data_IF_007520695981
#
_entry.id   IF_007520695981
#
_cell.length_a   1.000
_cell.length_b   1.000
_cell.length_c   1.000
_cell.angle_alpha   90.00
_cell.angle_beta   90.00
_cell.angle_gamma   90.00
#
_symmetry.space_group_name_H-M   'P 1'
#
loop_
_entity.id
_entity.type
_entity.pdbx_description
1 polymer ?
#
# COMPACT_ATOMS: atom_id res chain seq x y z
N UNK A 1 -70.20 -50.49 9.03
CA UNK A 1 -68.97 -50.55 7.70
C UNK A 1 -69.92 -49.66 6.61
N UNK A 2 -69.97 -48.46 6.49
CA UNK A 2 -69.98 -47.52 5.33
C UNK A 2 -68.61 -46.44 4.98
N UNK A 3 -67.85 -46.26 4.43
CA UNK A 3 -67.74 -44.97 3.85
C UNK A 3 -67.37 -43.26 5.01
N UNK A 4 -66.14 -42.84 4.12
CA UNK A 4 -66.09 -41.51 3.29
C UNK A 4 -65.27 -40.51 4.52
N UNK A 5 -64.23 -40.66 4.33
CA UNK A 5 -63.04 -39.49 3.51
C UNK A 5 -63.46 -38.32 3.69
N UNK A 6 -62.77 -37.48 3.74
CA UNK A 6 -62.28 -35.86 3.49
C UNK A 6 -61.71 -35.42 4.23
N UNK A 7 -60.39 -34.71 4.07
CA UNK A 7 -59.78 -33.45 4.36
C UNK A 7 -58.30 -33.92 4.62
N UNK A 8 -57.43 -34.36 3.11
CA UNK A 8 -56.20 -33.21 2.80
C UNK A 8 -56.44 -31.88 2.57
N UNK A 9 -56.14 -30.73 3.36
CA UNK A 9 -55.88 -29.72 2.66
C UNK A 9 -54.56 -29.45 2.56
N UNK A 10 -54.79 -28.80 1.00
CA UNK A 10 -53.97 -28.74 0.38
C UNK A 10 -53.15 -27.91 0.72
N UNK A 11 -52.33 -27.01 1.40
CA UNK A 11 -51.27 -26.14 0.77
C UNK A 11 -50.51 -26.30 -0.48
N UNK A 12 -50.99 -25.54 -1.45
CA UNK A 12 -50.28 -25.60 -2.74
C UNK A 12 -50.29 -23.63 -2.73
N UNK A 13 -49.50 -23.48 -2.89
CA UNK A 13 -49.85 -21.71 -3.31
C UNK A 13 -49.10 -20.77 -2.95
N UNK A 14 -47.93 -20.65 -2.12
CA UNK A 14 -47.66 -19.12 -2.47
C UNK A 14 -46.16 -19.17 -2.07
N UNK A 15 -45.45 -20.30 -3.17
CA UNK A 15 -44.08 -19.84 -3.27
C UNK A 15 -43.53 -20.27 -5.07
N UNK A 16 -43.10 -19.22 -5.04
CA UNK A 16 -42.90 -19.25 -6.95
C UNK A 16 -43.68 -18.00 -7.53
N UNK A 17 -43.42 -16.71 -7.26
CA UNK A 17 -43.83 -15.47 -8.25
C UNK A 17 -42.75 -14.35 -7.85
N UNK A 18 -40.98 -14.67 -8.01
CA UNK A 18 -40.09 -13.37 -8.24
C UNK A 18 -39.45 -14.14 -9.12
N UNK A 19 -39.31 -14.78 -9.67
CA UNK A 19 -37.95 -14.91 -10.65
C UNK A 19 -38.49 -15.41 -12.15
N UNK A 20 -40.20 -15.36 -12.43
CA UNK A 20 -40.24 -14.91 -14.09
C UNK A 20 -40.00 -14.03 -14.95
N UNK A 21 -38.33 -14.44 -14.96
CA UNK A 21 -37.76 -14.24 -16.12
C UNK A 21 -38.31 -13.04 -17.25
N UNK A 22 -37.43 -12.02 -16.81
CA UNK A 22 -37.29 -10.63 -17.79
C UNK A 22 -36.86 -10.87 -19.19
N UNK A 23 -36.31 -11.90 -18.86
CA UNK A 23 -35.75 -12.33 -20.80
C UNK A 23 -36.48 -12.90 -21.83
N UNK A 24 -37.24 -11.54 -22.24
CA UNK A 24 -38.34 -11.74 -23.27
C UNK A 24 -38.61 -9.67 -23.64
N UNK A 25 -38.04 -9.01 -22.50
CA UNK A 25 -38.79 -7.63 -22.33
C UNK A 25 -37.84 -7.24 -23.02
N UNK A 26 -36.64 -7.05 -22.66
CA UNK A 26 -35.58 -5.99 -22.89
C UNK A 26 -34.70 -7.40 -24.35
N UNK A 27 -34.22 -5.93 -25.26
CA UNK A 27 -32.93 -6.35 -26.03
C UNK A 27 -32.07 -5.40 -27.04
N UNK A 28 -31.06 -5.53 -27.53
CA UNK A 28 -30.79 -4.60 -28.27
C UNK A 28 -31.31 -4.03 -29.06
N UNK A 29 -31.02 -2.90 -29.04
CA UNK A 29 -31.91 -2.00 -30.61
C UNK A 29 -30.62 -2.06 -31.66
N UNK A 30 -31.06 -2.37 -32.98
CA UNK A 30 -32.82 -2.04 -33.50
C UNK A 30 -33.45 -3.47 -33.42
N UNK A 31 -32.48 -4.91 -33.11
CA UNK A 31 -32.78 -5.81 -33.20
C UNK A 31 -34.01 -6.29 -31.73
N UNK A 32 -34.98 -6.93 -32.55
CA UNK A 32 -35.74 -7.35 -30.96
C UNK A 32 -35.70 -8.08 -30.70
N UNK A 33 -35.06 -9.36 -31.37
CA UNK A 33 -34.94 -10.27 -31.01
C UNK A 33 -33.62 -11.10 -30.47
N UNK A 34 -32.13 -9.61 -30.54
CA UNK A 34 -31.25 -9.87 -29.80
C UNK A 34 -30.91 -9.79 -28.43
N UNK A 35 -31.18 -10.55 -27.58
CA UNK A 35 -30.76 -10.94 -26.00
C UNK A 35 -29.16 -11.88 -26.30
N UNK A 36 -28.62 -11.53 -27.25
CA UNK A 36 -27.05 -12.37 -26.71
C UNK A 36 -26.37 -11.15 -25.88
N UNK A 37 -25.64 -12.18 -25.15
CA UNK A 37 -24.41 -11.21 -24.33
C UNK A 37 -23.48 -10.28 -25.08
N UNK A 38 -23.73 -9.51 -24.90
CA UNK A 38 -22.03 -8.60 -25.50
C UNK A 38 -20.74 -8.85 -24.85
N UNK A 39 -19.90 -9.78 -25.07
CA UNK A 39 -18.52 -9.64 -24.09
C UNK A 39 -17.57 -8.92 -25.08
N UNK A 40 -16.77 -8.07 -24.06
CA UNK A 40 -15.86 -7.33 -24.98
C UNK A 40 -14.74 -6.84 -23.94
N UNK A 41 -13.42 -7.18 -24.54
CA UNK A 41 -12.42 -6.90 -24.32
C UNK A 41 -11.67 -5.63 -24.34
N UNK A 42 -11.02 -5.22 -23.30
CA UNK A 42 -10.66 -3.68 -23.10
C UNK A 42 -9.29 -4.05 -22.39
N UNK A 43 -8.48 -3.35 -23.73
CA UNK A 43 -6.62 -4.10 -23.07
C UNK A 43 -6.50 -1.84 -22.75
N UNK A 44 -6.20 -2.12 -21.29
CA UNK A 44 -5.01 -0.61 -21.24
C UNK A 44 -3.60 -1.17 -20.85
N UNK A 45 -2.82 0.07 -21.70
CA UNK A 45 -1.65 0.33 -21.37
C UNK A 45 -1.31 2.09 -21.38
N UNK A 46 -0.99 1.79 -20.32
CA UNK A 46 -0.59 3.12 -19.62
C UNK A 46 0.48 3.67 -18.86
N UNK A 47 1.34 5.08 -18.72
CA UNK A 47 2.27 5.05 -18.05
C UNK A 47 2.07 6.27 -17.26
N UNK A 48 1.55 6.25 -15.75
CA UNK A 48 1.09 7.19 -14.69
C UNK A 48 2.32 7.99 -13.69
N UNK A 49 2.65 8.96 -13.95
CA UNK A 49 3.37 9.53 -12.79
C UNK A 49 2.67 9.86 -11.50
N UNK A 50 2.50 9.11 -9.93
CA UNK A 50 2.07 8.92 -8.91
C UNK A 50 2.42 10.71 -8.71
N UNK A 51 2.04 11.63 -8.02
CA UNK A 51 1.77 12.94 -7.70
C UNK A 51 2.42 12.80 -6.51
N UNK A 52 3.59 14.09 -6.08
CA UNK A 52 4.01 14.49 -4.91
C UNK A 52 3.20 14.45 -3.69
N UNK A 53 3.08 13.75 -2.87
CA UNK A 53 2.39 13.95 -1.50
C UNK A 53 0.71 13.76 -1.87
N UNK A 54 0.31 12.40 -1.35
CA UNK A 54 -0.74 12.11 -0.68
C UNK A 54 -1.14 11.76 -0.09
N UNK A 55 -2.11 12.08 1.22
CA UNK A 55 -1.92 11.28 2.59
C UNK A 55 -2.70 9.97 2.46
N UNK A 56 -2.85 9.16 3.34
CA UNK A 56 -3.72 8.17 2.68
C UNK A 56 -5.25 8.28 3.07
N UNK A 57 -5.55 7.37 1.89
CA UNK A 57 -7.13 7.61 1.51
C UNK A 57 -7.13 8.66 0.80
N UNK A 58 -6.19 9.30 -0.15
CA UNK A 58 -6.15 10.65 -1.05
C UNK A 58 -5.37 10.05 -2.46
N UNK A 59 -5.67 10.55 -3.47
CA UNK A 59 -5.89 10.50 -4.95
C UNK A 59 -3.80 10.13 -4.72
N UNK A 60 -3.04 9.25 -5.40
CA UNK A 60 -2.20 9.13 -5.56
C UNK A 60 -2.02 10.02 -7.10
N UNK A 61 -2.84 9.78 -8.16
CA UNK A 61 -2.65 10.06 -9.48
C UNK A 61 -3.73 11.25 -9.95
N UNK A 62 -4.02 11.90 -11.09
CA UNK A 62 -5.02 12.60 -11.60
C UNK A 62 -5.74 10.68 -12.71
N UNK A 63 -6.99 11.14 -12.51
CA UNK A 63 -7.85 10.10 -12.79
C UNK A 63 -7.65 9.24 -14.75
N UNK A 64 -7.74 8.42 -14.57
CA UNK A 64 -7.27 7.18 -15.56
C UNK A 64 -8.60 7.56 -16.39
N UNK A 65 -8.70 7.71 -17.54
CA UNK A 65 -9.86 7.49 -18.08
C UNK A 65 -9.79 6.42 -19.24
N UNK A 66 -10.72 4.94 -19.13
CA UNK A 66 -11.12 4.87 -20.22
C UNK A 66 -11.65 4.08 -20.69
N UNK A 67 -11.62 3.94 -22.25
CA UNK A 67 -12.79 3.37 -23.06
C UNK A 67 -13.30 1.84 -23.13
N UNK A 68 -14.31 1.66 -22.23
CA UNK A 68 -14.76 0.51 -22.65
C UNK A 68 -15.60 -0.22 -24.06
N UNK A 69 -15.86 1.02 -25.04
CA UNK A 69 -16.08 0.08 -26.25
C UNK A 69 -16.04 1.12 -27.08
N UNK A 70 -15.59 0.90 -28.50
CA UNK A 70 -15.04 2.28 -29.75
C UNK A 70 -16.56 2.43 -30.12
N UNK A 71 -16.18 3.86 -30.22
CA UNK A 71 -17.02 5.07 -30.82
C UNK A 71 -18.15 4.55 -31.88
N UNK A 72 -18.02 3.66 -32.37
CA UNK A 72 -19.16 3.13 -33.73
C UNK A 72 -20.22 2.35 -33.14
N UNK A 73 -21.17 3.21 -33.23
CA UNK A 73 -22.55 2.50 -32.87
C UNK A 73 -23.48 3.03 -32.06
N UNK A 74 -24.52 2.86 -31.81
CA UNK A 74 -25.26 3.00 -30.27
C UNK A 74 -25.67 1.88 -30.15
N UNK A 75 -24.74 1.41 -29.42
CA UNK A 75 -25.12 0.00 -28.66
C UNK A 75 -25.93 0.33 -27.07
N UNK A 76 -27.36 0.11 -27.30
CA UNK A 76 -28.49 0.38 -26.44
C UNK A 76 -29.38 -0.49 -26.69
N UNK A 77 -29.64 -1.11 -25.08
CA UNK A 77 -30.66 -1.98 -24.88
C UNK A 77 -31.95 -1.31 -24.62
N UNK A 78 -32.86 -1.82 -25.53
CA UNK A 78 -34.32 -1.19 -25.44
C UNK A 78 -35.35 -2.17 -24.81
N UNK A 79 -36.19 -1.64 -23.70
CA UNK A 79 -37.44 -2.60 -23.09
C UNK A 79 -38.47 -2.49 -23.54
N UNK A 80 -39.51 -3.01 -23.95
CA UNK A 80 -40.95 -3.14 -24.75
C UNK A 80 -41.84 -2.43 -23.80
N UNK A 81 -41.62 -2.13 -22.58
CA UNK A 81 -42.57 -1.11 -21.98
C UNK A 81 -41.80 -0.12 -21.25
N UNK A 82 -42.21 1.62 -20.39
CA UNK A 82 -41.51 2.10 -19.52
C UNK A 82 -41.75 1.57 -18.17
N UNK A 83 -40.90 0.17 -18.32
CA UNK A 83 -40.77 -0.50 -17.10
C UNK A 83 -40.34 0.74 -15.90
N UNK A 84 -41.38 0.84 -14.90
CA UNK A 84 -41.22 1.68 -13.87
C UNK A 84 -40.06 2.08 -12.64
N UNK A 85 -39.07 0.99 -13.27
CA UNK A 85 -37.48 0.58 -12.94
C UNK A 85 -37.45 -0.48 -13.90
N UNK A 86 -36.42 -0.08 -14.34
CA UNK A 86 -35.73 -0.80 -15.21
C UNK A 86 -33.84 -0.96 -14.69
N UNK A 87 -33.93 -1.96 -13.98
CA UNK A 87 -32.92 -2.34 -12.90
C UNK A 87 -31.42 -2.59 -14.19
N UNK A 88 -30.37 -1.42 -13.82
CA UNK A 88 -29.36 -1.81 -14.49
C UNK A 88 -28.79 -1.79 -13.25
N UNK A 89 -27.53 -2.99 -13.39
CA UNK A 89 -26.55 -3.01 -12.54
C UNK A 89 -24.81 -2.69 -13.16
N UNK A 90 -24.00 -1.82 -12.90
CA UNK A 90 -22.48 -1.99 -13.30
C UNK A 90 -22.16 -2.54 -12.01
N UNK A 91 -21.72 -3.95 -11.74
CA UNK A 91 -20.74 -4.41 -11.17
C UNK A 91 -19.51 -4.92 -11.44
N UNK A 92 -18.09 -4.20 -10.72
CA UNK A 92 -16.94 -4.81 -10.78
C UNK A 92 -16.81 -5.73 -9.88
N UNK A 93 -16.65 -6.67 -10.75
CA UNK A 93 -16.23 -8.24 -10.30
C UNK A 93 -14.38 -8.44 -10.53
N UNK A 94 -13.53 -7.14 -9.22
CA UNK A 94 -12.27 -7.70 -9.30
C UNK A 94 -12.05 -8.86 -8.60
N UNK A 95 -10.99 -9.00 -8.58
CA UNK A 95 -10.43 -10.46 -8.24
C UNK A 95 -9.90 -9.84 -7.13
N UNK A 96 -9.94 -8.56 -6.73
CA UNK A 96 -9.31 -7.97 -5.33
C UNK A 96 -10.46 -8.04 -4.07
N UNK A 97 -9.63 -7.86 -3.40
CA UNK A 97 -10.74 -7.80 -1.96
C UNK A 97 -10.14 -6.01 -1.50
N UNK A 98 -11.53 -6.00 -1.26
CA UNK A 98 -11.60 -4.27 -0.56
C UNK A 98 -10.83 -4.18 0.58
N UNK A 99 -9.90 -3.02 0.31
CA UNK A 99 -9.72 -2.39 1.38
C UNK A 99 -10.41 -1.53 2.17
N UNK A 100 -10.14 -2.87 3.19
CA UNK A 100 -11.88 -2.66 4.49
C UNK A 100 -11.68 -0.99 5.28
N UNK A 101 -10.59 0.21 5.08
CA UNK A 101 -11.02 1.14 5.40
C UNK A 101 -11.19 2.14 5.12
N UNK A 102 -11.40 1.89 2.98
CA UNK A 102 -12.11 2.19 2.27
C UNK A 102 -13.09 2.17 1.77
N UNK A 103 -13.89 3.22 0.89
CA UNK A 103 -14.79 3.05 0.19
C UNK A 103 -14.67 2.40 -0.99
N UNK A 104 -14.78 1.54 -1.74
CA UNK A 104 -15.12 1.22 -3.25
C UNK A 104 -13.52 0.97 -3.75
N UNK A 105 -12.74 0.70 -2.60
CA UNK A 105 -10.96 1.00 -2.87
C UNK A 105 -10.73 -0.72 -2.68
N UNK A 106 -9.98 -0.67 -3.79
CA UNK A 106 -9.44 -2.46 -4.09
C UNK A 106 -8.14 -3.19 -4.08
N UNK A 107 -7.83 -3.68 -3.47
CA UNK A 107 -6.23 -4.20 -3.31
C UNK A 107 -5.62 -4.45 -4.75
N UNK A 108 -4.23 -4.14 -4.82
CA UNK A 108 -3.65 -3.97 -6.16
C UNK A 108 -2.23 -5.07 -5.54
N UNK A 109 -1.96 -5.63 -7.06
CA UNK A 109 -0.75 -5.96 -6.92
C UNK A 109 0.39 -5.47 -5.81
N UNK A 110 0.39 -3.86 -6.05
CA UNK A 110 1.46 -3.07 -5.75
C UNK A 110 1.23 -2.27 -4.28
N UNK A 111 2.36 -2.67 -3.22
CA UNK A 111 2.13 -2.24 -2.08
C UNK A 111 1.76 -0.84 -2.04
N UNK A 112 0.21 -0.44 -0.85
CA UNK A 112 -0.09 0.98 -0.77
C UNK A 112 -0.44 1.45 -1.63
N UNK A 113 -0.80 0.40 -2.93
CA UNK A 113 -1.79 1.31 -3.94
C UNK A 113 -3.13 0.54 -4.21
N UNK A 114 -4.15 1.20 -3.77
CA UNK A 114 -5.37 0.63 -4.14
C UNK A 114 -6.04 1.27 -5.62
N UNK A 115 -6.99 0.86 -5.90
CA UNK A 115 -7.70 1.18 -7.27
C UNK A 115 -9.11 1.29 -6.86
N UNK A 116 -9.78 2.79 -7.59
CA UNK A 116 -10.83 2.90 -7.19
C UNK A 116 -11.69 3.26 -8.79
N UNK A 117 -12.92 2.08 -8.95
CA UNK A 117 -13.53 3.04 -10.34
C UNK A 117 -14.15 3.55 -9.98
N UNK A 118 -14.84 4.50 -11.04
CA UNK A 118 -16.06 5.78 -11.12
C UNK A 118 -16.30 5.46 -12.25
N UNK A 119 -17.41 5.49 -12.69
CA UNK A 119 -18.40 5.68 -13.72
C UNK A 119 -18.01 7.08 -14.49
N UNK A 120 -18.37 7.28 -16.06
CA UNK A 120 -17.44 9.00 -16.60
C UNK A 120 -18.85 9.44 -16.41
N UNK A 121 -19.34 10.54 -15.90
CA UNK A 121 -20.31 11.46 -15.92
C UNK A 121 -21.46 11.18 -14.69
N UNK A 122 -21.49 9.99 -13.81
CA UNK A 122 -22.38 9.83 -12.55
C UNK A 122 -21.36 10.42 -11.42
N UNK A 123 -19.81 10.26 -10.92
CA UNK A 123 -19.05 10.62 -10.51
C UNK A 123 -19.02 9.47 -8.65
N UNK A 124 -19.40 8.62 -8.94
CA UNK A 124 -19.68 7.78 -8.14
C UNK A 124 -19.36 6.15 -8.72
N UNK A 125 -18.42 4.95 -7.63
CA UNK A 125 -17.48 3.92 -8.02
C UNK A 125 -18.82 3.01 -7.34
N UNK A 126 -18.83 1.71 -7.76
CA UNK A 126 -19.59 0.57 -6.99
C UNK A 126 -20.63 0.41 -8.26
N UNK A 127 -21.55 -0.46 -7.36
CA UNK A 127 -22.98 -1.10 -7.88
C UNK A 127 -23.81 0.55 -7.87
N UNK A 128 -24.36 0.81 -9.67
CA UNK A 128 -25.16 2.12 -9.18
C UNK A 128 -26.82 1.93 -9.39
N UNK A 129 -27.60 2.29 -8.00
CA UNK A 129 -29.06 2.04 -8.14
C UNK A 129 -29.49 2.97 -9.08
N UNK A 130 -30.96 2.30 -9.66
CA UNK A 130 -31.58 2.80 -10.68
C UNK A 130 -32.25 3.55 -11.36
N UNK A 131 -32.22 3.97 -12.43
CA UNK A 131 -33.24 4.90 -12.68
C UNK A 131 -34.20 4.51 -13.52
N UNK A 132 -35.61 4.90 -13.69
CA UNK A 132 -36.80 4.54 -14.68
C UNK A 132 -36.13 5.60 -15.87
N UNK A 133 -36.12 4.43 -17.10
CA UNK A 133 -36.26 4.39 -18.54
C UNK A 133 -36.64 3.28 -19.20
N UNK A 134 -37.33 3.35 -20.40
CA UNK A 134 -36.83 2.21 -21.53
C UNK A 134 -35.77 2.06 -22.20
N UNK A 135 -34.72 3.03 -22.56
CA UNK A 135 -33.87 2.93 -23.21
C UNK A 135 -32.31 3.04 -22.71
N UNK A 136 -31.64 2.45 -22.32
CA UNK A 136 -30.09 2.57 -21.61
C UNK A 136 -29.26 2.12 -22.35
N UNK A 137 -28.31 3.06 -22.99
CA UNK A 137 -26.69 3.18 -23.47
C UNK A 137 -26.11 2.46 -22.43
N UNK A 138 -25.28 1.57 -23.50
CA UNK A 138 -24.34 0.98 -22.39
C UNK A 138 -22.68 2.02 -22.25
N UNK A 139 -21.88 1.62 -21.01
CA UNK A 139 -21.20 3.22 -20.39
C UNK A 139 -19.87 2.72 -21.69
N UNK A 140 -19.81 3.93 -21.90
CA UNK A 140 -18.39 4.18 -22.73
C UNK A 140 -17.06 3.78 -22.36
N UNK A 141 -17.42 4.99 -20.87
CA UNK A 141 -16.30 5.52 -20.08
C UNK A 141 -16.34 4.87 -18.86
N UNK A 142 -14.84 4.41 -18.10
CA UNK A 142 -14.67 4.33 -17.01
C UNK A 142 -13.22 5.26 -16.06
N UNK A 143 -13.72 5.57 -14.98
CA UNK A 143 -12.32 6.83 -15.01
C UNK A 143 -11.80 5.57 -13.66
N UNK A 144 -10.49 5.50 -13.41
CA UNK A 144 -9.39 4.74 -12.75
C UNK A 144 -8.91 5.32 -11.94
N UNK A 145 -9.05 5.74 -10.69
CA UNK A 145 -8.41 6.49 -9.33
C UNK A 145 -7.93 5.49 -8.58
N UNK A 146 -6.27 5.93 -8.50
CA UNK A 146 -5.45 5.63 -7.90
C UNK A 146 -5.48 5.69 -6.46
N UNK A 147 -5.49 5.32 -5.13
CA UNK A 147 -5.66 5.75 -4.39
C UNK A 147 -4.62 5.60 -3.57
N UNK A 148 -3.97 6.41 -2.25
CA UNK A 148 -3.26 5.63 -1.01
C UNK A 148 -3.63 4.70 -0.09
N UNK A 149 -3.16 3.60 -0.09
CA UNK A 149 -3.63 2.68 1.20
C UNK A 149 -2.74 2.27 1.87
N UNK A 150 -1.66 2.92 1.61
CA UNK A 150 -0.51 2.98 3.05
C UNK A 150 0.63 3.69 2.74
N UNK A 151 1.47 3.53 4.13
CA UNK A 151 2.41 4.35 4.27
C UNK A 151 3.64 4.08 2.93
N UNK A 152 3.77 3.12 2.79
CA UNK A 152 4.87 2.48 1.73
C UNK A 152 4.16 2.59 0.49
N UNK A 153 4.88 3.26 -0.61
CA UNK A 153 3.93 3.15 -1.87
C UNK A 153 4.68 2.81 -2.65
N UNK A 154 4.32 1.51 -3.72
CA UNK A 154 5.41 1.28 -4.35
C UNK A 154 5.00 1.70 -5.71
N UNK A 155 6.15 1.55 -6.93
CA UNK A 155 6.14 2.22 -8.23
C UNK A 155 6.49 0.85 -8.98
N UNK A 156 5.91 0.45 -10.00
CA UNK A 156 6.26 -0.02 -11.18
C UNK A 156 4.72 -0.80 -11.94
N UNK A 157 4.79 -1.94 -12.33
CA UNK A 157 3.45 -2.28 -13.25
C UNK A 157 2.31 -2.83 -12.49
N UNK A 158 1.25 -2.68 -12.24
CA UNK A 158 0.18 -2.04 -12.00
C UNK A 158 -0.53 -3.47 -12.82
N UNK A 159 -1.56 -4.18 -12.55
CA UNK A 159 -1.58 -5.13 -13.18
C UNK A 159 -3.45 -4.85 -12.89
N UNK A 160 -4.29 -4.93 -14.25
CA UNK A 160 -5.80 -4.63 -14.33
C UNK A 160 -6.29 -5.96 -14.48
N UNK A 161 -6.83 -6.73 -13.89
CA UNK A 161 -7.84 -7.88 -14.14
C UNK A 161 -9.13 -7.35 -13.59
N UNK A 162 -10.35 -6.63 -14.15
CA UNK A 162 -11.52 -6.45 -13.74
C UNK A 162 -12.75 -7.06 -14.64
N UNK A 163 -13.64 -6.75 -14.29
CA UNK A 163 -15.05 -7.56 -14.91
C UNK A 163 -15.94 -6.90 -14.92
N UNK A 164 -16.26 -5.58 -15.85
CA UNK A 164 -17.93 -4.98 -15.65
C UNK A 164 -18.75 -5.97 -15.91
N UNK A 165 -19.80 -6.36 -15.09
CA UNK A 165 -21.19 -6.33 -16.02
C UNK A 165 -22.46 -5.92 -15.97
N UNK A 166 -22.63 -5.55 -17.21
CA UNK A 166 -24.13 -4.95 -17.26
C UNK A 166 -25.33 -5.65 -17.00
N UNK A 167 -26.32 -5.42 -16.10
CA UNK A 167 -27.42 -6.65 -16.56
C UNK A 167 -28.49 -5.19 -16.23
N UNK A 168 -29.48 -5.69 -17.24
CA UNK A 168 -30.83 -5.56 -17.61
C UNK A 168 -32.00 -5.84 -16.89
N UNK A 169 -32.39 -5.84 -15.87
CA UNK A 169 -33.55 -6.07 -15.02
C UNK A 169 -33.33 -7.84 -15.22
N UNK A 170 -32.60 -8.45 -14.36
CA UNK A 170 -31.99 -9.53 -14.43
C UNK A 170 -31.32 -10.11 -15.49
N UNK A 171 -31.32 -9.75 -16.84
CA UNK A 171 -30.47 -10.16 -17.96
C UNK A 171 -28.92 -9.65 -18.14
N UNK A 172 -27.75 -10.42 -18.35
CA UNK A 172 -26.93 -9.76 -18.09
C UNK A 172 -26.47 -9.58 -20.11
N UNK A 173 -26.54 -8.31 -20.09
CA UNK A 173 -26.72 -7.55 -21.25
C UNK A 173 -24.95 -7.57 -22.11
N UNK A 174 -24.25 -7.51 -20.96
CA UNK A 174 -23.41 -7.03 -21.60
C UNK A 174 -21.94 -7.47 -20.64
N UNK A 175 -20.65 -8.11 -20.59
CA UNK A 175 -19.71 -8.50 -19.85
C UNK A 175 -18.90 -8.03 -20.38
N UNK A 176 -17.84 -6.84 -19.67
CA UNK A 176 -16.39 -5.68 -20.24
C UNK A 176 -15.19 -6.47 -19.69
N UNK A 177 -14.73 -6.84 -19.97
CA UNK A 177 -13.13 -7.22 -19.25
C UNK A 177 -12.32 -6.07 -19.52
N UNK A 178 -11.90 -5.24 -18.43
CA UNK A 178 -10.64 -4.65 -18.17
C UNK A 178 -9.33 -5.26 -17.52
N UNK A 179 -8.39 -5.61 -18.48
CA UNK A 179 -7.19 -6.22 -18.59
C UNK A 179 -6.36 -5.36 -18.92
N UNK A 180 -5.09 -5.78 -18.58
CA UNK A 180 -3.89 -4.72 -18.76
C UNK A 180 -2.35 -4.58 -17.89
N UNK A 181 -2.32 -3.60 -18.07
CA UNK A 181 -0.42 -3.16 -17.48
C UNK A 181 -0.75 -1.06 -17.48
N UNK A 182 -0.60 -1.03 -16.36
CA UNK A 182 -0.41 0.40 -16.01
C UNK A 182 1.07 0.50 -15.41
N UNK A 183 2.04 1.31 -15.67
CA UNK A 183 3.28 1.47 -15.50
C UNK A 183 3.00 2.40 -14.66
N UNK A 184 3.21 2.35 -13.29
CA UNK A 184 3.55 3.78 -11.80
C UNK A 184 4.55 3.91 -11.98
N UNK A 185 5.20 5.25 -12.60
CA UNK A 185 5.98 6.14 -12.36
C UNK A 185 6.40 6.66 -10.81
N UNK A 186 6.55 6.11 -9.88
CA UNK A 186 6.99 6.36 -8.76
C UNK A 186 8.31 7.36 -8.43
N UNK A 187 8.04 8.78 -8.57
CA UNK A 187 9.17 9.93 -8.83
C UNK A 187 9.62 10.30 -7.58
N UNK A 188 8.70 10.08 -6.69
CA UNK A 188 8.15 10.89 -5.55
C UNK A 188 7.84 10.82 -3.77
N UNK A 189 7.52 9.25 -3.95
CA UNK A 189 6.47 8.80 -2.74
C UNK A 189 8.12 8.36 -1.35
N UNK A 190 8.61 8.98 -1.20
CA UNK A 190 9.26 8.84 -0.27
C UNK A 190 8.75 8.23 0.89
N UNK A 191 8.95 6.71 1.20
CA UNK A 191 8.16 6.03 2.50
C UNK A 191 8.82 5.87 3.96
N UNK A 192 10.01 6.28 3.74
CA UNK A 192 10.67 6.36 5.10
C UNK A 192 12.10 5.54 5.08
N UNK A 193 12.75 5.63 6.21
CA UNK A 193 14.17 5.02 6.34
C UNK A 193 13.60 4.13 7.48
N UNK A 194 14.08 2.63 7.61
CA UNK A 194 14.12 2.15 8.33
C UNK A 194 15.84 1.23 8.68
N UNK A 195 16.21 1.41 9.75
CA UNK A 195 17.35 0.81 10.68
C UNK A 195 17.00 -0.34 11.01
N UNK A 196 18.26 -1.31 11.53
CA UNK A 196 17.67 -2.96 12.03
C UNK A 196 17.27 -2.28 13.15
N UNK A 197 16.17 -3.34 13.56
CA UNK A 197 14.78 -3.28 14.80
C UNK A 197 16.30 -3.31 16.24
N UNK A 198 17.15 -4.48 16.27
CA UNK A 198 18.06 -4.27 17.50
C UNK A 198 18.79 -4.54 17.03
N UNK A 199 20.54 -4.34 17.44
CA UNK A 199 21.74 -4.13 16.84
C UNK A 199 22.43 -4.94 17.99
N UNK A 200 23.11 -5.97 18.35
CA UNK A 200 23.96 -6.64 19.41
C UNK A 200 25.34 -6.90 18.73
N UNK A 201 25.83 -5.86 19.69
CA UNK A 201 27.44 -5.28 19.68
C UNK A 201 28.24 -6.39 20.80
N UNK A 202 29.01 -7.66 20.25
CA UNK A 202 29.66 -8.18 21.36
C UNK A 202 31.03 -7.01 21.49
N UNK A 203 30.95 -6.73 22.99
CA UNK A 203 32.23 -5.71 22.78
C UNK A 203 33.27 -6.70 23.19
N UNK A 204 33.28 -7.92 23.97
CA UNK A 204 34.10 -8.81 24.22
C UNK A 204 34.40 -8.25 26.12
N UNK A 205 35.76 -8.78 26.22
CA UNK A 205 36.24 -8.87 27.57
C UNK A 205 37.08 -8.23 27.60
N UNK A 206 37.85 -7.12 28.02
CA UNK A 206 38.75 -6.17 28.55
C UNK A 206 39.27 -5.84 30.00
N UNK A 207 40.79 -6.20 29.97
CA UNK A 207 41.30 -5.97 31.49
C UNK A 207 41.33 -4.59 31.77
N UNK A 208 41.32 -3.93 32.63
CA UNK A 208 41.45 -2.75 33.10
C UNK A 208 42.79 -1.51 32.53
N UNK A 209 43.89 -2.37 32.58
CA UNK A 209 44.71 -1.90 31.99
C UNK A 209 45.03 -1.99 30.39
N UNK A 210 43.67 -2.46 29.67
CA UNK A 210 43.48 -2.29 28.07
C UNK A 210 42.74 -1.47 27.49
N UNK A 211 42.39 -0.74 28.86
CA UNK A 211 40.86 0.49 28.42
C UNK A 211 41.42 1.26 27.90
N UNK A 212 40.77 1.84 26.54
CA UNK A 212 41.58 2.63 25.83
C UNK A 212 42.15 2.26 24.63
N UNK A 213 42.83 0.98 24.42
CA UNK A 213 43.73 0.59 23.22
C UNK A 213 43.14 0.15 22.06
N UNK A 214 43.44 0.94 21.13
CA UNK A 214 42.65 1.12 19.75
C UNK A 214 42.43 -0.78 19.36
N UNK A 215 42.80 -1.85 19.66
CA UNK A 215 42.98 -3.25 19.57
C UNK A 215 41.88 -3.93 20.48
N UNK A 216 41.24 -3.17 21.12
CA UNK A 216 39.76 -3.23 21.96
C UNK A 216 39.01 -2.89 21.48
N UNK A 217 39.03 -2.15 20.61
CA UNK A 217 37.92 -1.50 20.15
C UNK A 217 36.64 -2.87 19.00
N UNK A 218 35.70 -2.03 19.12
CA UNK A 218 34.28 -2.91 18.24
C UNK A 218 34.34 -1.73 16.90
N UNK A 219 34.41 -2.30 15.69
CA UNK A 219 33.86 -2.01 14.66
C UNK A 219 32.80 -2.49 13.71
N UNK A 220 31.79 -1.39 13.40
CA UNK A 220 30.34 -1.83 12.97
C UNK A 220 29.86 -0.79 12.28
N UNK A 221 28.56 -0.96 11.39
CA UNK A 221 28.41 -0.66 10.29
C UNK A 221 26.87 -0.34 10.73
N UNK A 222 26.18 1.22 11.08
CA UNK A 222 24.91 1.08 11.21
C UNK A 222 24.27 1.36 10.23
N UNK A 223 23.50 0.47 9.38
CA UNK A 223 22.52 0.28 7.94
C UNK A 223 21.22 0.58 8.24
N UNK A 224 20.85 1.60 7.34
CA UNK A 224 19.68 2.36 7.25
C UNK A 224 19.49 1.80 5.36
N UNK A 225 18.05 1.26 5.72
CA UNK A 225 17.22 1.11 4.37
C UNK A 225 16.16 2.35 4.02
N UNK A 226 16.21 3.55 2.84
CA UNK A 226 15.44 4.05 2.52
C UNK A 226 14.44 3.70 1.15
N UNK A 227 12.99 3.88 1.70
CA UNK A 227 11.78 3.08 0.51
C UNK A 227 11.35 4.14 0.04
N UNK A 228 10.66 4.16 -1.18
CA UNK A 228 9.85 4.85 -1.75
C UNK A 228 10.48 6.25 -2.81
N UNK A 229 11.81 5.83 -3.09
CA UNK A 229 12.47 6.50 -4.00
C UNK A 229 13.29 6.03 -5.15
N UNK A 230 13.26 7.22 -6.27
CA UNK A 230 14.05 6.42 -7.59
C UNK A 230 15.89 5.75 -7.80
N UNK A 231 16.20 4.99 -7.92
CA UNK A 231 17.30 3.88 -8.08
C UNK A 231 17.95 5.30 -8.16
N UNK A 232 19.17 5.28 -6.92
CA UNK A 232 20.36 6.19 -7.08
C UNK A 232 20.02 7.64 -6.46
N UNK A 233 19.32 8.00 -5.40
CA UNK A 233 18.93 9.02 -5.19
C UNK A 233 19.42 8.59 -3.32
N UNK A 234 20.04 10.64 -3.96
CA UNK A 234 20.68 10.62 -2.47
C UNK A 234 20.31 11.59 -1.52
N UNK A 235 19.20 10.85 -0.23
CA UNK A 235 18.33 11.84 0.46
C UNK A 235 19.84 12.34 1.83
N UNK A 236 19.69 13.29 2.35
CA UNK A 236 19.95 13.75 3.30
C UNK A 236 19.52 13.33 4.53
N UNK A 237 20.12 12.26 4.83
CA UNK A 237 19.90 11.08 5.57
C UNK A 237 20.45 11.42 6.98
N UNK A 238 20.42 11.79 7.87
CA UNK A 238 21.09 12.15 9.42
C UNK A 238 20.19 11.04 10.64
N UNK A 239 21.44 11.12 11.62
CA UNK A 239 21.50 9.54 12.34
C UNK A 239 21.43 10.65 13.99
N UNK A 240 21.09 11.00 15.01
CA UNK A 240 21.14 11.07 16.58
C UNK A 240 20.92 9.72 17.29
N UNK A 241 21.88 9.68 18.77
CA UNK A 241 21.30 8.99 19.47
C UNK A 241 20.58 9.26 20.56
N UNK A 242 20.04 8.47 21.50
CA UNK A 242 19.62 8.96 22.80
C UNK A 242 19.69 7.68 23.48
N UNK A 243 20.49 7.87 24.77
CA UNK A 243 20.45 6.97 25.56
C UNK A 243 21.41 7.69 26.70
N UNK A 244 21.59 6.78 27.85
CA UNK A 244 22.26 7.64 29.10
C UNK A 244 23.85 7.99 28.86
N UNK A 245 24.04 9.60 28.97
CA UNK A 245 25.08 9.90 28.57
C UNK A 245 25.93 11.18 29.23
N UNK A 246 27.14 11.05 29.51
CA UNK A 246 28.43 12.43 30.13
C UNK A 246 28.23 13.22 28.46
N UNK A 247 27.85 13.31 27.31
CA UNK A 247 28.14 13.99 26.70
C UNK A 247 28.67 13.38 24.65
N UNK A 248 29.08 14.11 23.79
CA UNK A 248 29.05 13.24 22.43
C UNK A 248 30.39 12.19 22.67
N UNK A 249 29.72 11.35 21.77
CA UNK A 249 30.08 10.29 21.60
C UNK A 249 30.52 9.42 23.06
N UNK A 250 30.04 9.61 24.20
CA UNK A 250 30.07 9.06 25.95
C UNK A 250 29.06 8.40 26.35
N UNK A 251 28.80 7.16 26.16
CA UNK A 251 27.93 6.15 26.96
C UNK A 251 27.96 5.76 27.88
N UNK A 252 27.07 6.04 28.89
CA UNK A 252 27.20 5.33 30.32
C UNK A 252 26.50 3.55 30.40
N UNK A 253 27.58 2.80 31.24
CA UNK A 253 26.89 1.73 31.30
C UNK A 253 25.65 1.25 31.78
N UNK A 254 24.79 0.23 31.91
CA UNK A 254 23.60 0.40 32.99
C UNK A 254 24.19 -0.33 34.47
N UNK A 255 23.22 0.52 35.14
CA UNK A 255 23.93 0.15 36.49
C UNK A 255 23.76 -1.70 37.52
N UNK A 256 24.83 -1.22 37.87
CA UNK A 256 25.13 -2.90 38.98
C UNK A 256 26.06 -3.19 38.16
N UNK A 257 26.90 -2.36 36.97
CA UNK A 257 27.96 -3.24 36.67
C UNK A 257 29.42 -2.78 36.98
N UNK A 258 30.61 -2.44 35.91
CA UNK A 258 31.41 -2.11 36.38
C UNK A 258 31.96 -0.75 36.54
N UNK A 259 32.54 -0.43 37.35
CA UNK A 259 32.87 0.95 37.62
C UNK A 259 33.44 1.49 37.29
N UNK A 260 33.97 3.06 36.84
CA UNK A 260 34.96 3.70 36.14
C UNK A 260 35.22 3.34 34.72
N UNK A 261 33.76 2.96 34.49
CA UNK A 261 33.82 2.53 32.77
C UNK A 261 32.79 2.97 31.86
N UNK A 262 33.11 3.69 30.84
CA UNK A 262 31.78 3.81 29.80
C UNK A 262 32.43 2.97 28.36
N UNK A 263 31.46 3.95 27.51
CA UNK A 263 31.53 3.25 25.95
C UNK A 263 32.11 4.77 25.76
N UNK A 264 33.05 4.80 24.66
CA UNK A 264 33.38 5.93 23.62
C UNK A 264 33.01 5.28 22.13
N UNK A 265 32.22 6.11 22.11
CA UNK A 265 31.31 5.94 20.33
C UNK A 265 31.99 7.55 19.73
N UNK A 266 32.60 6.60 18.55
CA UNK A 266 32.88 7.71 17.34
C UNK A 266 32.93 6.88 15.97
N UNK A 267 32.91 7.93 14.96
CA UNK A 267 32.83 7.53 13.65
C UNK A 267 34.13 6.04 13.11
N UNK A 268 34.06 5.86 11.66
CA UNK A 268 35.42 5.31 11.67
C UNK A 268 36.57 6.69 11.69
N UNK A 269 35.88 8.24 11.50
CA UNK A 269 37.02 9.23 11.99
C UNK A 269 36.81 9.38 13.64
N UNK A 270 38.26 8.96 14.25
CA UNK A 270 37.80 8.77 16.10
C UNK A 270 38.03 10.35 16.29
N UNK A 271 37.93 10.90 15.90
CA UNK A 271 37.69 12.88 16.16
C UNK A 271 36.30 12.95 16.06
N UNK A 272 35.60 12.52 15.62
CA UNK A 272 33.95 12.60 15.14
C UNK A 272 33.07 11.77 16.19
N UNK A 273 32.99 12.37 17.29
CA UNK A 273 31.68 11.72 17.85
C UNK A 273 30.62 11.60 18.03
N UNK A 274 29.83 10.27 18.29
CA UNK A 274 28.13 10.24 17.84
C UNK A 274 27.89 11.11 19.11
N UNK A 275 26.87 11.71 18.10
CA UNK A 275 25.69 12.67 18.91
C UNK A 275 24.49 12.32 19.71
N UNK A 276 24.27 13.02 20.59
CA UNK A 276 23.29 12.18 21.73
C UNK A 276 22.46 13.50 21.79
N UNK A 277 22.14 14.26 20.52
CA UNK A 277 21.24 15.44 20.18
C UNK A 277 21.39 15.93 19.00
N UNK A 278 19.49 15.87 18.57
CA UNK A 278 19.11 16.42 16.79
C UNK A 278 20.27 17.45 16.64
N UNK A 279 20.56 18.68 17.12
CA UNK A 279 21.56 19.49 16.94
C UNK A 279 22.92 18.95 16.17
N UNK A 280 23.23 17.89 16.95
CA UNK A 280 24.62 17.52 16.41
C UNK A 280 24.54 16.37 15.37
N UNK A 281 23.05 16.18 14.36
CA UNK A 281 23.03 14.88 13.93
C UNK A 281 23.79 14.48 13.08
N UNK A 282 24.45 13.04 12.59
CA UNK A 282 24.99 13.07 11.79
C UNK A 282 24.56 12.82 10.08
N UNK A 283 25.28 12.89 9.41
CA UNK A 283 25.26 12.89 7.57
C UNK A 283 25.17 11.10 7.76
N UNK A 284 24.39 10.48 7.21
CA UNK A 284 24.78 8.95 6.95
C UNK A 284 25.11 9.29 5.11
N UNK A 285 26.18 8.05 5.10
CA UNK A 285 26.60 7.79 3.71
C UNK A 285 25.90 7.09 2.81
N UNK A 286 25.32 7.74 1.65
CA UNK A 286 24.83 6.73 0.51
C UNK A 286 25.81 5.42 -0.05
N UNK A 287 25.37 4.18 -0.40
CA UNK A 287 26.13 3.02 -0.36
C UNK A 287 25.70 2.91 -1.95
N UNK A 288 24.38 2.17 -2.12
CA UNK A 288 24.03 1.90 -3.06
C UNK A 288 22.29 1.49 -3.26
N UNK A 289 21.82 1.23 -4.44
CA UNK A 289 20.52 1.07 -4.45
C UNK A 289 20.51 -0.48 -4.34
N UNK A 290 19.36 -0.92 -3.71
CA UNK A 290 18.78 -2.29 -3.60
C UNK A 290 17.65 -2.52 -4.19
N UNK A 291 17.27 -3.48 -4.06
CA UNK A 291 15.67 -3.64 -4.53
C UNK A 291 14.94 -3.26 -3.87
N UNK A 292 14.91 -2.94 -2.90
CA UNK A 292 13.51 -2.57 -1.92
C UNK A 292 13.85 -1.08 -1.33
N UNK A 293 15.03 -0.14 -1.62
CA UNK A 293 15.55 1.19 -1.26
C UNK A 293 16.69 1.37 -1.40
N UNK A 294 17.10 2.80 -1.12
CA UNK A 294 18.58 3.23 -1.02
C UNK A 294 18.86 3.07 0.41
N UNK A 295 20.23 2.01 0.04
CA UNK A 295 20.59 2.06 1.45
C UNK A 295 22.14 3.00 1.89
N UNK A 296 21.55 3.27 3.18
CA UNK A 296 22.61 4.29 3.76
C UNK A 296 23.00 3.75 4.81
N UNK A 297 24.93 4.53 5.18
CA UNK A 297 25.77 3.44 6.40
C UNK A 297 26.11 4.56 6.77
N UNK A 298 26.15 4.76 8.34
CA UNK A 298 27.42 5.12 9.11
C UNK A 298 28.63 3.92 9.89
N UNK A 299 29.35 3.85 9.57
CA UNK A 299 30.24 3.43 10.46
C UNK A 299 30.55 3.81 11.63
N UNK A 300 30.61 3.49 12.74
CA UNK A 300 31.06 3.34 14.00
C UNK A 300 31.55 2.76 14.62
N UNK A 301 32.62 2.93 15.47
CA UNK A 301 33.54 2.63 16.81
C UNK A 301 33.27 2.62 17.90
N UNK A 302 32.76 1.25 18.86
CA UNK A 302 32.85 1.41 20.18
C UNK A 302 34.14 1.11 20.72
N UNK A 303 34.20 1.65 22.28
CA UNK A 303 35.51 0.76 22.90
C UNK A 303 35.01 1.39 24.56
N UNK A 304 35.48 0.39 25.25
CA UNK A 304 35.86 1.02 27.00
C UNK A 304 37.03 1.11 26.96
N UNK A 305 36.29 2.52 28.05
CA UNK A 305 37.26 3.49 28.26
C UNK A 305 36.98 4.08 29.74
N UNK A 306 38.34 4.38 30.40
CA UNK A 306 37.80 4.92 31.48
C UNK A 306 36.92 6.34 32.02
N UNK A 307 36.06 6.20 32.62
CA UNK A 307 35.21 7.34 32.74
C UNK A 307 35.77 8.09 34.11
N UNK A 308 36.00 9.41 33.66
CA UNK A 308 36.95 10.10 34.11
C UNK A 308 37.86 9.96 35.05
N UNK A 309 38.07 10.22 36.24
CA UNK A 309 38.66 9.64 37.56
C UNK A 309 38.93 8.55 38.05
N UNK A 310 37.45 8.45 38.11
CA UNK A 310 36.80 6.98 38.97
C UNK A 310 37.75 5.87 38.98
N UNK A 311 38.28 5.07 39.86
CA UNK A 311 38.57 3.93 40.21
C UNK A 311 38.04 3.11 39.44
N UNK A 312 38.89 1.93 38.30
CA UNK A 312 37.73 0.77 37.55
C UNK A 312 37.66 -0.23 38.38
N UNK A 313 36.41 -0.55 38.62
CA UNK A 313 36.03 -1.60 39.13
C UNK A 313 35.56 -2.58 37.84
N UNK A 314 35.70 -4.02 38.15
CA UNK A 314 35.68 -4.86 37.34
C UNK A 314 34.05 -5.64 37.77
N UNK A 315 33.43 -5.92 36.65
CA UNK A 315 32.20 -6.20 35.94
C UNK A 315 31.70 -6.26 35.00
N UNK A 316 29.60 -6.61 34.60
CA UNK A 316 29.69 -6.65 33.64
C UNK A 316 29.18 -4.93 33.14
N UNK A 317 29.91 -4.85 31.89
CA UNK A 317 29.28 -3.31 31.20
C UNK A 317 28.46 -3.36 29.67
N UNK A 318 27.56 -3.45 30.22
CA UNK A 318 26.73 -3.36 29.30
C UNK A 318 26.14 -2.33 28.89
N UNK A 319 25.40 -1.53 27.47
CA UNK A 319 24.89 -0.41 27.42
C UNK A 319 23.96 -0.70 26.31
N UNK A 320 23.08 0.67 26.84
CA UNK A 320 21.90 0.45 25.97
C UNK A 320 21.64 1.92 24.88
N UNK A 321 21.82 1.81 23.55
CA UNK A 321 21.33 3.02 22.83
C UNK A 321 20.82 3.46 21.71
N UNK A 322 19.26 3.82 21.63
CA UNK A 322 18.39 3.61 20.73
C UNK A 322 19.24 5.19 19.65
N UNK A 323 18.87 4.80 18.57
CA UNK A 323 18.75 5.84 17.25
C UNK A 323 17.43 6.24 16.99
N UNK A 324 17.75 7.24 16.30
CA UNK A 324 16.92 8.20 15.55
C UNK A 324 17.52 8.66 14.44
N UNK A 325 16.43 8.33 13.18
CA UNK A 325 16.60 8.80 11.72
C UNK A 325 15.71 10.16 11.56
N UNK A 326 16.79 11.33 11.48
CA UNK A 326 16.13 12.87 10.74
C UNK A 326 16.49 12.02 9.35
N UNK A 327 15.18 12.68 8.31
CA UNK A 327 15.27 12.47 6.92
C UNK A 327 13.56 13.12 6.51
N UNK A 328 13.88 14.13 5.70
CA UNK A 328 12.90 15.03 5.36
C UNK A 328 13.01 16.34 5.79
#
# INVERSE_FOLDING_TARGET
>A
MKKAVLLFLIILGALGIDTAHAAGLCYWYPNKNDQQIRIKNTMQQDSVHLRRNAAIGELLSPAITVSLIPYTGLEEVQCAMSVPRVYWQYSDIGEGTKVGVFDDVYETNLPGVGIKFLWYGLGRGGELENSPTSTVELIRRQRLLLVRTAREVAGGTLQLNHTVTFTVNGWTAAEIRLTGQINLINDDYFSGCTGVKMLNIPMGRVMASGLGQQEAAQNFNFDVLCSGLPAGSKLPVKVYFEGSSDGPGRLNLTPGGAQGVEIALTTDNPSVKLPFTSAGALDMKWIRSEPKGELFRLPIRAQYVRKGKEPVGGGKANAVLNYILEYN
#
